data_IF_197592956313
#
_entry.id   IF_197592956313
#
_cell.length_a   1.000
_cell.length_b   1.000
_cell.length_c   1.000
_cell.angle_alpha   90.00
_cell.angle_beta   90.00
_cell.angle_gamma   90.00
#
_symmetry.space_group_name_H-M   'P 1'
#
loop_
_entity.id
_entity.type
_entity.pdbx_description
1 polymer ?
#
# COMPACT_ATOMS: atom_id res chain seq x y z
N UNK A 1 -17.99 -11.30 3.18
CA UNK A 1 -17.24 -10.75 2.59
C UNK A 1 -16.95 -11.13 1.54
N UNK A 2 -17.20 -11.14 0.67
CA UNK A 2 -16.60 -11.43 -0.48
C UNK A 2 -16.37 -11.65 -1.07
N UNK A 3 -15.18 -11.32 -1.35
CA UNK A 3 -14.36 -11.13 -1.34
C UNK A 3 -14.79 -11.46 -2.97
N UNK A 4 -15.30 -11.94 -3.49
CA UNK A 4 -15.56 -12.38 -4.55
C UNK A 4 -14.87 -12.11 -5.64
N UNK A 5 -14.95 -11.80 -6.35
CA UNK A 5 -14.93 -11.63 -7.67
C UNK A 5 -14.89 -10.18 -7.30
N UNK A 6 -15.57 -9.83 -6.92
CA UNK A 6 -15.83 -8.60 -6.93
C UNK A 6 -15.35 -7.93 -5.81
N UNK A 7 -14.90 -8.22 -5.23
CA UNK A 7 -14.15 -7.46 -4.41
C UNK A 7 -14.61 -7.17 -3.58
N UNK A 8 -15.65 -7.43 -2.72
CA UNK A 8 -15.97 -6.59 -1.93
C UNK A 8 -15.11 -6.44 -0.72
N UNK A 9 -14.52 -5.69 -0.36
CA UNK A 9 -13.50 -5.60 1.15
C UNK A 9 -13.79 -5.00 2.05
N UNK A 10 -14.63 -6.17 3.14
CA UNK A 10 -15.31 -5.32 4.36
C UNK A 10 -14.74 -4.52 5.02
N UNK A 11 -15.20 -3.45 5.42
CA UNK A 11 -14.37 -2.35 6.34
C UNK A 11 -15.14 -2.18 7.39
N UNK A 12 -14.16 -2.77 8.84
CA UNK A 12 -15.12 -2.32 10.00
C UNK A 12 -13.91 -1.19 10.59
N UNK A 13 -14.52 -0.34 11.53
CA UNK A 13 -13.95 0.85 12.48
C UNK A 13 -13.51 1.55 11.12
N UNK A 14 -14.03 2.32 9.95
CA UNK A 14 -13.42 2.87 9.01
C UNK A 14 -12.57 4.34 9.24
N UNK A 15 -12.67 4.36 10.05
CA UNK A 15 -11.91 5.76 10.78
C UNK A 15 -10.73 5.51 11.49
N UNK A 16 -10.56 3.97 11.54
CA UNK A 16 -9.16 3.64 12.69
C UNK A 16 -8.17 3.18 11.25
N UNK A 17 -6.81 4.22 12.08
CA UNK A 17 -5.35 4.08 11.49
C UNK A 17 -5.40 2.47 10.86
N UNK A 18 -4.85 2.43 9.77
CA UNK A 18 -4.92 0.89 9.19
C UNK A 18 -2.92 0.97 9.22
N UNK A 19 -2.79 -0.38 10.10
CA UNK A 19 -0.88 -1.05 10.14
C UNK A 19 -1.08 -1.49 8.62
N UNK A 20 0.62 -1.47 8.88
CA UNK A 20 1.20 -1.71 7.69
C UNK A 20 0.60 -3.36 7.15
N UNK A 21 0.37 -4.41 8.08
CA UNK A 21 0.20 -5.53 7.79
C UNK A 21 -1.53 -5.55 7.16
N UNK A 22 -1.89 -4.72 7.85
CA UNK A 22 -3.55 -4.58 7.11
C UNK A 22 -3.73 -4.19 5.87
N UNK A 23 -2.82 -3.42 5.77
CA UNK A 23 -2.86 -2.88 4.28
C UNK A 23 -2.60 -3.76 3.32
N UNK A 24 -1.09 -4.55 3.64
CA UNK A 24 -0.51 -5.67 3.24
C UNK A 24 -1.78 -6.38 2.61
N UNK A 25 -2.64 -7.27 3.68
CA UNK A 25 -3.68 -8.00 3.43
C UNK A 25 -4.80 -7.37 2.67
N UNK A 26 -5.14 -6.57 2.68
CA UNK A 26 -5.99 -5.33 1.76
C UNK A 26 -5.81 -5.89 0.52
N UNK A 27 -4.29 -5.08 0.34
CA UNK A 27 -3.91 -5.21 -1.11
C UNK A 27 -3.74 -6.51 -1.82
N UNK A 28 -3.38 -7.53 -1.12
CA UNK A 28 -3.14 -9.32 -1.79
C UNK A 28 -4.00 -9.39 -1.91
N UNK A 29 -5.60 -8.81 -1.37
CA UNK A 29 -6.88 -9.64 -1.34
C UNK A 29 -7.37 -9.49 -2.65
N UNK A 30 -7.18 -7.94 -2.95
CA UNK A 30 -7.70 -6.75 -3.86
C UNK A 30 -7.16 -7.42 -5.23
N UNK A 31 -5.72 -7.55 -4.68
CA UNK A 31 -4.84 -8.65 -5.87
C UNK A 31 -5.40 -9.87 -6.29
N UNK A 32 -6.35 -10.37 -5.92
CA UNK A 32 -6.68 -12.19 -5.72
C UNK A 32 -5.60 -13.09 -6.03
N UNK A 33 -4.77 -13.10 -5.34
CA UNK A 33 -3.32 -13.46 -5.21
C UNK A 33 -3.50 -14.98 -5.06
N UNK A 34 -3.07 -16.07 -5.73
CA UNK A 34 -3.37 -17.26 -4.93
C UNK A 34 -1.82 -17.18 -4.08
N UNK A 35 -2.13 -17.56 -2.85
CA UNK A 35 -0.91 -17.23 -1.73
C UNK A 35 -0.09 -18.57 -1.82
N UNK A 36 -0.68 -19.99 -2.10
CA UNK A 36 0.15 -20.84 -1.91
C UNK A 36 1.12 -20.57 -3.07
N UNK A 37 1.19 -19.97 -3.38
CA UNK A 37 2.97 -20.05 -4.62
C UNK A 37 3.77 -19.26 -4.19
N UNK A 38 3.61 -18.74 -2.63
CA UNK A 38 4.27 -17.96 -2.12
C UNK A 38 5.03 -18.67 -0.76
N UNK A 39 4.43 -19.47 -0.35
CA UNK A 39 4.33 -20.31 1.10
C UNK A 39 5.65 -20.56 1.38
N UNK A 40 6.90 -20.69 0.40
CA UNK A 40 7.88 -20.93 0.88
C UNK A 40 9.04 -19.57 0.58
N UNK A 41 8.48 -18.44 0.43
CA UNK A 41 8.94 -17.51 0.22
C UNK A 41 9.64 -17.29 1.41
N UNK A 42 11.03 -17.06 1.59
CA UNK A 42 11.76 -16.33 2.64
C UNK A 42 11.90 -14.63 2.63
N UNK A 43 11.71 -13.97 4.00
CA UNK A 43 11.38 -12.69 4.45
C UNK A 43 13.10 -12.19 4.33
N UNK A 44 13.01 -11.36 3.87
CA UNK A 44 15.10 -10.67 4.65
C UNK A 44 14.74 -10.00 5.84
N UNK A 45 13.44 -9.55 6.47
CA UNK A 45 13.32 -8.59 7.11
C UNK A 45 13.79 -9.37 8.73
N UNK A 46 14.75 -8.44 9.40
CA UNK A 46 15.44 -8.62 10.69
C UNK A 46 13.70 -8.64 11.30
N UNK A 47 12.76 -8.19 11.61
CA UNK A 47 11.56 -8.12 12.42
C UNK A 47 10.60 -8.92 11.70
N UNK A 48 10.89 -9.85 10.57
CA UNK A 48 10.05 -10.58 10.07
C UNK A 48 8.86 -11.70 11.15
N UNK A 49 9.36 -11.80 12.76
CA UNK A 49 8.71 -12.51 13.64
C UNK A 49 7.43 -11.44 13.98
N UNK A 50 7.17 -10.41 13.83
CA UNK A 50 6.63 -9.27 13.99
C UNK A 50 5.17 -9.59 13.45
N UNK A 51 5.35 -10.38 12.22
CA UNK A 51 4.28 -10.13 11.52
C UNK A 51 2.66 -10.98 12.16
N UNK A 52 1.90 -10.53 11.69
CA UNK A 52 0.87 -11.49 12.56
C UNK A 52 0.82 -12.82 11.79
N UNK A 53 0.29 -13.63 12.41
CA UNK A 53 -0.06 -15.23 11.41
C UNK A 53 -0.79 -14.89 10.11
N UNK A 54 -1.90 -13.94 10.47
CA UNK A 54 -3.24 -14.12 9.44
C UNK A 54 -2.60 -13.10 8.15
N UNK A 55 -2.05 -12.49 8.43
CA UNK A 55 -0.92 -11.62 7.26
C UNK A 55 0.59 -11.94 6.77
N UNK A 56 1.11 -13.51 7.08
CA UNK A 56 1.95 -13.75 6.81
C UNK A 56 2.40 -14.21 5.22
N UNK A 57 1.63 -14.88 5.15
CA UNK A 57 1.51 -15.16 3.50
C UNK A 57 1.20 -13.89 2.46
N UNK A 58 0.52 -13.31 2.72
CA UNK A 58 0.25 -11.48 1.81
C UNK A 58 1.36 -11.21 1.95
N UNK A 59 2.21 -10.99 3.16
CA UNK A 59 3.53 -10.03 2.97
C UNK A 59 4.54 -10.58 2.09
N UNK A 60 4.52 -12.55 2.23
CA UNK A 60 5.13 -13.12 1.11
C UNK A 60 5.06 -12.91 0.23
N UNK A 61 3.93 -12.78 -0.46
CA UNK A 61 3.29 -12.41 -1.90
C UNK A 61 3.71 -11.40 -2.42
N UNK A 62 3.60 -10.44 -1.31
CA UNK A 62 4.20 -9.27 -1.76
C UNK A 62 5.31 -8.18 -1.57
N UNK A 63 5.95 -9.38 -0.75
CA UNK A 63 7.70 -9.38 -1.02
C UNK A 63 8.04 -9.77 -2.46
N UNK A 64 7.88 -11.09 -2.72
CA UNK A 64 8.18 -11.84 -3.99
C UNK A 64 7.96 -11.09 -5.22
N UNK A 65 6.69 -10.34 -5.08
CA UNK A 65 6.18 -9.65 -6.55
C UNK A 65 7.17 -8.42 -6.95
N UNK A 66 7.97 -8.08 -5.63
CA UNK A 66 8.62 -6.86 -5.56
C UNK A 66 7.81 -5.40 -5.49
N UNK A 67 6.35 -5.46 -5.05
CA UNK A 67 5.47 -4.80 -4.65
C UNK A 67 5.99 -4.24 -2.74
N UNK A 68 6.42 -5.31 -1.91
CA UNK A 68 7.00 -4.68 -1.02
C UNK A 68 7.82 -4.98 -0.64
N UNK A 69 9.05 -3.60 -0.49
CA UNK A 69 10.46 -3.58 -0.57
C UNK A 69 11.15 -3.37 1.23
N UNK A 70 10.01 -3.07 1.71
CA UNK A 70 10.87 -2.81 3.59
C UNK A 70 11.38 -1.35 3.53
N UNK A 71 12.19 -1.56 4.63
CA UNK A 71 13.03 0.12 5.21
C UNK A 71 14.08 -0.19 5.70
N UNK A 72 14.92 0.28 5.48
CA UNK A 72 16.19 0.11 6.17
C UNK A 72 16.34 0.76 7.38
N UNK A 73 17.33 0.17 8.19
CA UNK A 73 17.85 0.45 9.58
C UNK A 73 19.30 0.04 10.23
N UNK A 74 19.96 0.09 11.13
CA UNK A 74 20.58 -0.09 11.46
C UNK A 74 21.02 -1.56 11.60
N UNK A 75 19.93 -2.48 11.81
CA UNK A 75 19.38 -3.71 12.54
C UNK A 75 19.57 -4.33 10.74
N UNK A 76 19.20 -3.97 10.12
CA UNK A 76 18.97 -4.50 8.79
C UNK A 76 17.33 -4.08 7.77
N UNK A 77 17.01 -5.03 6.97
CA UNK A 77 15.92 -4.72 6.81
C UNK A 77 14.65 -4.52 7.36
N UNK A 78 13.87 -3.78 7.20
CA UNK A 78 12.29 -4.03 8.48
C UNK A 78 11.31 -4.04 7.40
N UNK A 79 9.72 -4.72 8.00
CA UNK A 79 9.01 -4.75 7.43
C UNK A 79 7.80 -3.42 8.16
N UNK A 80 7.97 -3.61 9.44
CA UNK A 80 7.39 -2.69 10.51
C UNK A 80 6.05 -3.32 10.14
N UNK A 81 5.33 -4.20 10.63
CA UNK A 81 4.23 -4.78 10.16
C UNK A 81 2.81 -4.26 11.28
N UNK A 82 3.21 -3.42 12.31
CA UNK A 82 2.14 -3.31 13.29
C UNK A 82 1.95 -1.35 13.19
N UNK A 83 3.27 -1.25 12.63
CA UNK A 83 3.11 0.52 12.54
C UNK A 83 2.20 0.84 11.83
N UNK A 84 1.67 1.92 11.97
CA UNK A 84 0.56 2.60 10.95
C UNK A 84 1.26 3.08 9.68
N UNK A 85 0.41 3.10 8.44
CA UNK A 85 1.21 3.24 7.31
C UNK A 85 0.51 4.63 6.55
N UNK A 86 1.67 5.29 6.08
CA UNK A 86 1.79 7.03 6.03
C UNK A 86 1.06 6.53 4.09
N UNK A 87 0.12 8.12 3.94
CA UNK A 87 -0.11 7.85 2.23
C UNK A 87 0.41 7.62 1.51
N UNK A 88 1.66 8.42 2.01
CA UNK A 88 2.62 7.98 0.80
C UNK A 88 3.53 7.02 0.01
N UNK A 89 3.37 5.98 1.49
CA UNK A 89 4.10 4.81 1.67
C UNK A 89 2.89 3.74 1.51
N UNK A 90 1.58 4.20 1.16
CA UNK A 90 0.46 3.15 0.87
C UNK A 90 0.29 3.62 -0.64
N UNK A 91 0.52 4.84 -1.15
CA UNK A 91 -0.02 5.27 -2.64
C UNK A 91 1.59 4.59 -3.31
N UNK A 92 2.97 4.92 -2.53
CA UNK A 92 3.57 4.26 -3.35
C UNK A 92 4.04 2.36 -3.71
N UNK A 93 3.52 1.84 -2.83
CA UNK A 93 3.07 0.19 -2.73
C UNK A 93 1.77 0.42 -3.80
N UNK A 94 1.07 0.81 -3.90
CA UNK A 94 -0.40 0.87 -5.05
C UNK A 94 -0.10 0.70 -5.94
N UNK A 95 0.97 1.91 -6.52
CA UNK A 95 1.90 2.39 -7.32
C UNK A 95 2.57 1.28 -8.08
N UNK A 96 2.81 0.26 -7.27
CA UNK A 96 4.23 -0.82 -7.46
C UNK A 96 3.24 -2.13 -8.03
N UNK A 97 1.83 -1.79 -7.77
CA UNK A 97 1.07 -2.79 -8.49
C UNK A 97 0.06 -2.38 -9.83
N UNK A 98 0.84 -1.57 -10.20
CA UNK A 98 0.05 -1.17 -11.51
C UNK A 98 1.39 -1.09 -12.67
N UNK A 99 0.42 -1.42 -13.60
CA UNK A 99 1.17 -1.35 -15.06
C UNK A 99 1.67 -0.05 -15.57
N UNK A 100 3.15 -0.21 -16.17
CA UNK A 100 3.52 1.35 -16.75
C UNK A 100 2.95 1.94 -17.78
N UNK A 101 3.00 3.25 -18.23
CA UNK A 101 2.21 3.61 -19.26
C UNK A 101 1.40 4.39 -19.13
N UNK A 102 0.88 5.15 -17.83
CA UNK A 102 0.13 6.08 -17.50
C UNK A 102 0.69 7.47 -17.26
N UNK A 103 0.08 8.30 -17.59
CA UNK A 103 0.55 9.60 -17.77
C UNK A 103 1.52 10.09 -16.11
N UNK A 104 2.25 10.73 -16.24
CA UNK A 104 2.88 11.17 -15.03
C UNK A 104 2.75 12.81 -14.85
N UNK A 105 1.88 13.07 -14.37
CA UNK A 105 1.77 14.64 -15.09
C UNK A 105 2.86 15.48 -13.68
N UNK A 106 2.86 16.52 -13.70
CA UNK A 106 3.67 17.43 -12.21
C UNK A 106 2.42 17.23 -11.58
N UNK A 107 2.86 17.34 -9.84
CA UNK A 107 2.15 17.98 -8.81
C UNK A 107 1.99 18.83 -8.56
N UNK A 108 0.75 19.29 -8.42
CA UNK A 108 0.51 21.39 -8.72
C UNK A 108 -0.03 21.41 -7.21
N UNK A 109 -0.43 19.93 -6.16
CA UNK A 109 -0.90 19.92 -4.92
C UNK A 109 -0.03 21.00 -3.93
N UNK A 110 -0.57 22.14 -3.07
CA UNK A 110 -0.02 23.14 -2.07
C UNK A 110 1.01 22.31 -1.90
N UNK A 111 1.34 21.22 -0.94
CA UNK A 111 2.00 20.59 -0.41
C UNK A 111 2.50 19.28 -1.44
N UNK A 112 3.11 19.79 -2.27
CA UNK A 112 3.69 18.84 -3.21
C UNK A 112 5.10 18.45 -2.69
N UNK A 113 5.94 19.54 -2.28
CA UNK A 113 7.01 19.57 -1.80
C UNK A 113 7.33 18.89 -0.27
N UNK A 114 6.22 18.39 0.04
CA UNK A 114 6.26 17.31 1.11
C UNK A 114 6.29 16.04 0.82
N UNK A 115 6.23 15.46 -0.46
CA UNK A 115 6.27 13.99 -0.87
C UNK A 115 7.93 13.64 -1.23
N UNK A 116 7.96 12.71 -0.55
CA UNK A 116 9.15 12.14 -0.30
C UNK A 116 9.99 11.78 -2.11
N UNK A 117 10.79 12.10 -2.63
CA UNK A 117 11.41 11.62 -3.28
C UNK A 117 11.01 10.08 -4.38
N UNK A 118 11.70 9.31 -3.00
CA UNK A 118 10.85 7.73 -3.57
C UNK A 118 9.71 7.41 -3.65
N UNK A 119 8.52 8.55 -3.31
CA UNK A 119 7.10 8.42 -3.59
C UNK A 119 6.36 9.28 -4.89
N UNK A 120 7.59 10.41 -5.19
CA UNK A 120 7.21 10.90 -5.99
C UNK A 120 6.43 10.37 -7.61
N UNK A 121 7.44 9.54 -8.26
CA UNK A 121 6.64 8.82 -9.33
C UNK A 121 5.80 8.28 -9.41
N UNK A 122 5.66 7.83 -8.47
CA UNK A 122 4.48 6.23 -8.11
C UNK A 122 3.03 7.52 -7.99
N UNK A 123 3.28 8.26 -6.83
CA UNK A 123 2.02 9.32 -6.80
C UNK A 123 1.65 9.97 -7.90
N UNK A 124 2.47 10.42 -9.33
CA UNK A 124 2.00 11.13 -9.92
C UNK A 124 1.13 10.38 -10.61
N UNK A 125 1.69 9.10 -10.86
CA UNK A 125 1.35 8.42 -12.04
C UNK A 125 -0.01 7.95 -11.30
N UNK A 126 -0.46 7.60 -10.38
CA UNK A 126 -1.69 7.82 -9.60
C UNK A 126 -2.48 8.78 -9.77
N UNK A 127 -1.90 9.82 -10.02
CA UNK A 127 -2.67 11.21 -9.88
C UNK A 127 -3.07 11.16 -11.47
N UNK A 128 -2.55 10.60 -12.32
CA UNK A 128 -2.33 10.27 -13.78
C UNK A 128 -3.67 9.45 -13.76
N UNK A 129 -3.55 8.47 -13.49
CA UNK A 129 -4.64 7.49 -13.38
C UNK A 129 -6.23 8.01 -13.02
N UNK A 130 -6.19 9.19 -12.76
CA UNK A 130 -7.32 10.05 -11.59
C UNK A 130 -7.83 9.22 -10.44
N UNK A 131 -7.08 8.30 -9.63
CA UNK A 131 -7.04 7.68 -8.79
C UNK A 131 -6.60 8.56 -7.35
N UNK A 132 -5.89 9.38 -7.99
CA UNK A 132 -5.58 10.32 -6.16
C UNK A 132 -6.23 11.76 -6.95
N UNK A 133 -7.06 12.32 -5.95
CA UNK A 133 -7.02 13.85 -6.84
C UNK A 133 -7.12 14.51 -5.54
N UNK A 134 -6.83 14.47 -4.29
CA UNK A 134 -6.46 15.45 -3.57
C UNK A 134 -7.60 15.89 -2.94
N UNK A 135 -7.47 16.44 -1.87
CA UNK A 135 -8.55 17.08 -0.80
C UNK A 135 -8.05 18.74 -0.54
N UNK A 136 -8.78 19.62 -0.80
CA UNK A 136 -8.45 21.29 -0.38
C UNK A 136 -7.31 21.57 -1.35
N UNK A 137 -6.82 20.74 -2.24
CA UNK A 137 -5.30 20.96 -3.33
C UNK A 137 -4.10 20.43 -1.91
N UNK A 138 -4.38 19.51 -1.65
CA UNK A 138 -3.58 18.83 -0.68
C UNK A 138 -3.55 17.36 -0.71
N UNK A 139 -2.54 16.70 -0.94
CA UNK A 139 -2.04 15.09 -1.31
C UNK A 139 -1.73 14.55 -0.16
N UNK A 140 -1.42 15.08 1.10
CA UNK A 140 -1.60 14.84 2.61
C UNK A 140 -0.54 13.72 2.77
N UNK A 141 0.57 13.89 1.97
CA UNK A 141 1.95 12.52 1.83
C UNK A 141 2.02 11.80 3.21
N UNK A 142 2.16 12.95 4.25
CA UNK A 142 2.68 12.19 5.90
C UNK A 142 1.46 11.93 6.67
N UNK A 143 0.08 12.21 6.01
CA UNK A 143 -0.69 11.41 7.22
C UNK A 143 -0.57 10.15 6.99
N UNK A 144 -1.39 9.15 8.33
CA UNK A 144 -2.19 8.21 8.43
C UNK A 144 -3.39 7.96 7.58
N UNK A 145 -3.23 6.65 6.64
CA UNK A 145 -4.39 6.34 6.04
C UNK A 145 -4.95 5.56 7.44
N UNK A 146 -6.70 5.74 7.14
CA UNK A 146 -7.87 5.06 7.83
C UNK A 146 -8.35 3.86 6.89
N UNK A 147 -8.63 2.97 7.27
CA UNK A 147 -9.36 1.54 6.44
C UNK A 147 -10.30 1.81 5.48
N UNK A 148 -11.22 3.51 5.55
CA UNK A 148 -11.90 3.89 4.83
C UNK A 148 -11.27 4.27 3.80
N UNK A 149 -10.47 5.09 4.12
CA UNK A 149 -9.34 5.73 3.18
C UNK A 149 -8.81 4.45 2.00
N UNK A 150 -8.11 3.70 2.41
CA UNK A 150 -7.67 2.07 1.94
C UNK A 150 -8.61 1.83 0.79
N UNK A 151 -9.85 1.58 1.23
CA UNK A 151 -11.16 0.88 0.61
C UNK A 151 -11.45 2.13 -0.53
N UNK A 152 -11.31 3.33 -0.33
CA UNK A 152 -11.79 4.08 -1.43
C UNK A 152 -10.75 4.45 -2.50
N UNK A 153 -9.77 4.02 -2.23
CA UNK A 153 -8.60 4.27 -3.41
C UNK A 153 -8.39 2.93 -3.83
N UNK A 154 -8.63 1.74 -3.15
CA UNK A 154 -8.77 0.38 -3.86
C UNK A 154 -9.92 0.19 -4.79
N UNK A 155 -10.86 0.94 -4.12
CA UNK A 155 -12.46 0.60 -5.24
C UNK A 155 -12.26 1.83 -6.37
N UNK A 156 -10.91 2.95 -6.36
CA UNK A 156 -11.02 4.07 -7.29
C UNK A 156 -10.01 2.96 -8.59
N UNK A 157 -9.30 2.42 -8.19
CA UNK A 157 -8.65 1.46 -8.87
C UNK A 157 -8.60 0.37 -9.93
N UNK A 158 -10.14 -0.04 -9.61
CA UNK A 158 -10.73 -1.45 -10.38
C UNK A 158 -10.67 -1.15 -11.53
#
# INVERSE_FOLDING_TARGET
MSKGTGVEIPVYQPEKNITRAEFFAMVARWMDLDLTQYANVELPFVDAASIPDWALNEVKAMYSLGILKGGANESGLTVNALATISRAEAMTILGRTQAKGYAEPELTFSDAGQVPDWAAGYLRSLVGQGVITGNDNRIRPNDLLTRGEVAKLLYAML
#
